data_IF_753966989647
#
_entry.id   IF_753966989647
#
_cell.length_a   1.000
_cell.length_b   1.000
_cell.length_c   1.000
_cell.angle_alpha   90.00
_cell.angle_beta   90.00
_cell.angle_gamma   90.00
#
_symmetry.space_group_name_H-M   'P 1'
#
loop_
_entity.id
_entity.type
_entity.pdbx_description
1 polymer ?
#
# COMPACT_ATOMS: atom_id res chain seq x y z
N UNK A 1 -57.80 -66.66 114.16
CA UNK A 1 -58.22 -65.41 113.46
C UNK A 1 -58.97 -65.97 112.24
N UNK A 2 -59.96 -64.76 112.13
CA UNK A 2 -61.40 -65.37 111.90
C UNK A 2 -61.17 -64.92 110.46
N UNK A 3 -62.63 -65.63 110.11
CA UNK A 3 -63.17 -65.36 108.59
C UNK A 3 -62.60 -64.48 107.92
N UNK A 4 -63.09 -62.89 108.96
CA UNK A 4 -62.78 -61.76 108.40
C UNK A 4 -61.52 -61.47 107.84
N UNK A 5 -60.58 -61.71 108.82
CA UNK A 5 -59.14 -61.45 108.59
C UNK A 5 -59.02 -62.47 107.03
N UNK A 6 -59.28 -63.62 106.74
CA UNK A 6 -59.12 -64.19 104.97
C UNK A 6 -59.78 -63.25 104.28
N UNK A 7 -61.00 -62.86 104.35
CA UNK A 7 -62.29 -62.03 103.43
C UNK A 7 -61.44 -60.76 103.24
N UNK A 8 -60.57 -59.92 103.88
CA UNK A 8 -60.14 -58.59 104.27
C UNK A 8 -58.47 -58.88 103.49
N UNK A 9 -57.46 -60.53 103.76
CA UNK A 9 -56.61 -60.26 102.85
C UNK A 9 -56.95 -60.30 101.28
N UNK A 10 -58.42 -61.21 101.19
CA UNK A 10 -58.49 -61.38 99.84
C UNK A 10 -59.12 -60.00 98.89
N UNK A 11 -59.70 -59.36 99.73
CA UNK A 11 -60.09 -58.01 99.21
C UNK A 11 -58.75 -57.14 99.14
N UNK A 12 -57.77 -57.16 100.11
CA UNK A 12 -56.35 -57.02 99.50
C UNK A 12 -55.07 -57.63 98.69
N UNK A 13 -55.78 -58.53 98.49
CA UNK A 13 -54.98 -59.50 97.27
C UNK A 13 -55.73 -58.96 95.39
N UNK A 14 -57.42 -58.59 95.82
CA UNK A 14 -57.74 -58.20 94.79
C UNK A 14 -58.00 -57.36 94.25
N UNK A 15 -57.58 -56.08 95.37
CA UNK A 15 -57.28 -54.78 94.99
C UNK A 15 -55.63 -54.59 94.73
N UNK A 16 -54.95 -55.41 94.83
CA UNK A 16 -53.70 -55.74 94.43
C UNK A 16 -53.44 -55.97 93.28
N UNK A 17 -53.94 -57.38 92.76
CA UNK A 17 -54.09 -58.33 91.48
C UNK A 17 -54.80 -56.79 90.44
N UNK A 18 -55.77 -56.27 90.86
CA UNK A 18 -56.22 -55.08 89.98
C UNK A 18 -55.31 -53.98 90.00
N UNK A 19 -54.50 -53.43 90.96
CA UNK A 19 -53.43 -52.30 90.73
C UNK A 19 -52.51 -52.85 89.65
N UNK A 20 -51.74 -54.34 89.94
CA UNK A 20 -50.87 -54.86 89.07
C UNK A 20 -51.71 -54.87 87.50
N UNK A 21 -52.64 -55.22 87.66
CA UNK A 21 -52.94 -55.36 86.37
C UNK A 21 -53.37 -54.25 85.58
N UNK A 22 -53.77 -52.79 86.35
CA UNK A 22 -53.95 -51.61 86.11
C UNK A 22 -52.51 -51.20 85.32
N UNK A 23 -51.44 -51.27 86.41
CA UNK A 23 -50.16 -51.11 85.82
C UNK A 23 -49.81 -51.46 84.87
N UNK A 24 -49.61 -52.94 84.64
CA UNK A 24 -49.14 -53.40 83.97
C UNK A 24 -49.29 -53.09 82.52
N UNK A 25 -51.27 -52.79 82.43
CA UNK A 25 -52.02 -52.42 80.96
C UNK A 25 -51.08 -50.84 80.88
N UNK A 26 -51.09 -49.80 81.93
CA UNK A 26 -50.58 -48.86 81.44
C UNK A 26 -48.84 -48.65 81.12
N UNK A 27 -48.52 -49.42 81.63
CA UNK A 27 -46.99 -49.60 81.38
C UNK A 27 -46.57 -50.17 79.63
N UNK A 28 -47.77 -51.24 79.50
CA UNK A 28 -47.51 -51.88 77.79
C UNK A 28 -48.16 -50.27 77.33
N UNK A 29 -48.82 -49.82 77.48
CA UNK A 29 -49.52 -48.59 76.69
C UNK A 29 -48.91 -47.52 76.44
N UNK A 30 -47.82 -47.02 78.15
CA UNK A 30 -46.92 -46.44 77.62
C UNK A 30 -45.50 -46.94 76.97
N UNK A 31 -45.43 -47.86 76.74
CA UNK A 31 -43.95 -48.54 75.85
C UNK A 31 -44.33 -48.73 75.09
N UNK A 32 -46.14 -49.01 74.43
CA UNK A 32 -46.45 -49.32 72.87
C UNK A 32 -46.06 -47.61 72.66
N UNK A 33 -46.55 -46.81 73.02
CA UNK A 33 -46.64 -45.41 72.81
C UNK A 33 -45.10 -44.94 72.67
N UNK A 34 -44.51 -45.10 74.01
CA UNK A 34 -42.81 -44.96 73.60
C UNK A 34 -42.22 -45.66 72.59
N UNK A 35 -42.27 -46.58 72.08
CA UNK A 35 -41.88 -47.83 70.55
C UNK A 35 -42.38 -46.91 69.62
N UNK A 36 -43.82 -46.38 69.43
CA UNK A 36 -44.38 -46.02 68.27
C UNK A 36 -44.34 -44.51 68.00
N UNK A 37 -44.10 -43.93 69.22
CA UNK A 37 -43.25 -42.39 68.81
C UNK A 37 -41.51 -42.12 68.89
N UNK A 38 -40.99 -43.26 68.83
CA UNK A 38 -39.55 -43.41 68.72
C UNK A 38 -39.55 -43.82 67.19
N UNK A 39 -39.79 -44.79 66.92
CA UNK A 39 -40.22 -45.47 65.16
C UNK A 39 -40.22 -44.35 64.12
N UNK A 40 -41.66 -43.60 65.13
CA UNK A 40 -42.33 -42.51 63.50
C UNK A 40 -40.75 -41.10 63.82
N UNK A 41 -40.63 -40.92 64.68
CA UNK A 41 -39.02 -40.18 64.78
C UNK A 41 -37.98 -40.67 64.17
N UNK A 42 -37.52 -41.64 64.22
CA UNK A 42 -36.38 -42.31 63.36
C UNK A 42 -36.98 -42.48 61.79
N UNK A 43 -38.26 -42.96 61.76
CA UNK A 43 -38.48 -43.37 60.03
C UNK A 43 -38.65 -41.39 59.66
N UNK A 44 -38.51 -40.46 60.21
CA UNK A 44 -38.85 -38.83 59.89
C UNK A 44 -37.30 -38.69 59.46
N UNK A 45 -36.83 -39.07 60.52
CA UNK A 45 -35.03 -38.45 60.65
C UNK A 45 -34.43 -39.32 59.29
N UNK A 46 -34.82 -40.58 58.68
CA UNK A 46 -34.60 -41.15 58.10
C UNK A 46 -34.65 -40.21 56.39
N UNK A 47 -35.76 -40.22 56.22
CA UNK A 47 -36.58 -39.54 55.21
C UNK A 47 -36.13 -37.98 54.99
N UNK A 48 -35.72 -37.23 56.26
CA UNK A 48 -34.89 -36.00 56.19
C UNK A 48 -33.65 -36.62 55.73
N UNK A 49 -32.75 -37.58 56.23
CA UNK A 49 -31.35 -37.68 55.76
C UNK A 49 -31.48 -38.01 54.25
N UNK A 50 -32.47 -38.82 53.75
CA UNK A 50 -32.08 -39.32 52.55
C UNK A 50 -32.50 -37.96 51.21
N UNK A 51 -33.78 -37.22 51.58
CA UNK A 51 -34.04 -35.91 51.35
C UNK A 51 -32.97 -34.80 51.12
N UNK A 52 -32.24 -34.82 52.43
CA UNK A 52 -30.65 -34.06 52.37
C UNK A 52 -29.57 -34.62 51.58
N UNK A 53 -29.48 -35.86 51.56
CA UNK A 53 -28.32 -36.34 50.19
C UNK A 53 -28.87 -36.08 48.69
N UNK A 54 -30.01 -36.29 48.71
CA UNK A 54 -30.63 -35.79 47.25
C UNK A 54 -30.28 -34.57 46.98
N UNK A 55 -30.48 -33.70 47.73
CA UNK A 55 -30.52 -31.96 47.56
C UNK A 55 -28.92 -31.99 47.24
N UNK A 56 -27.88 -33.06 48.22
CA UNK A 56 -26.48 -32.17 48.60
C UNK A 56 -25.82 -33.10 46.82
N UNK A 57 -26.22 -34.29 46.55
CA UNK A 57 -26.03 -34.42 45.23
C UNK A 57 -26.44 -33.47 43.80
N UNK A 58 -27.73 -33.03 44.24
CA UNK A 58 -27.86 -32.19 43.27
C UNK A 58 -27.01 -30.74 43.62
N UNK A 59 -27.06 -30.12 44.03
CA UNK A 59 -26.00 -28.87 44.37
C UNK A 59 -24.50 -29.46 43.62
N UNK A 60 -24.24 -30.35 44.35
CA UNK A 60 -22.77 -31.42 43.87
C UNK A 60 -22.80 -30.91 42.06
N UNK A 61 -23.68 -31.72 41.22
CA UNK A 61 -24.01 -31.38 40.25
C UNK A 61 -24.49 -30.13 39.36
N UNK A 62 -25.03 -29.41 39.92
CA UNK A 62 -25.15 -28.18 39.86
C UNK A 62 -23.82 -27.90 39.80
N UNK A 63 -22.70 -27.75 40.97
CA UNK A 63 -21.88 -27.16 40.88
C UNK A 63 -20.75 -27.55 39.64
N UNK A 64 -20.77 -28.61 39.41
CA UNK A 64 -20.16 -28.92 38.62
C UNK A 64 -20.26 -28.18 36.84
N UNK A 65 -21.68 -28.45 37.00
CA UNK A 65 -21.60 -27.86 35.66
C UNK A 65 -21.81 -26.42 35.49
N UNK A 66 -21.81 -25.70 36.48
CA UNK A 66 -21.47 -24.06 36.58
C UNK A 66 -19.66 -23.79 36.22
N UNK A 67 -19.01 -24.72 36.76
CA UNK A 67 -17.46 -24.50 36.88
C UNK A 67 -17.39 -25.15 35.31
N UNK A 68 -17.86 -25.91 34.62
CA UNK A 68 -17.42 -26.13 33.27
C UNK A 68 -18.09 -24.81 31.88
N UNK A 69 -19.48 -24.58 32.58
CA UNK A 69 -19.26 -23.14 32.08
C UNK A 69 -19.16 -22.14 32.66
N UNK A 70 -18.43 -21.83 33.48
CA UNK A 70 -17.67 -20.55 33.49
C UNK A 70 -16.00 -20.52 33.30
N UNK A 71 -15.38 -22.38 33.04
CA UNK A 71 -13.88 -22.36 32.39
C UNK A 71 -14.80 -22.22 30.70
N UNK A 72 -15.76 -22.66 30.35
CA UNK A 72 -16.25 -22.59 28.88
C UNK A 72 -16.13 -20.59 28.54
N UNK A 73 -16.78 -20.15 29.09
CA UNK A 73 -16.68 -18.93 28.88
C UNK A 73 -15.25 -17.71 29.36
N UNK A 74 -14.93 -18.46 29.71
CA UNK A 74 -13.46 -17.66 30.03
C UNK A 74 -12.88 -18.07 28.89
N UNK A 75 -12.18 -18.79 27.92
CA UNK A 75 -12.00 -19.59 27.16
C UNK A 75 -12.38 -18.99 25.95
N UNK A 76 -13.69 -18.57 25.89
CA UNK A 76 -14.20 -17.36 24.80
C UNK A 76 -13.66 -16.25 25.06
N UNK A 77 -13.82 -15.71 26.09
CA UNK A 77 -13.19 -14.00 26.22
C UNK A 77 -11.79 -14.44 26.26
N UNK A 78 -11.12 -15.16 26.70
CA UNK A 78 -9.54 -15.07 26.00
C UNK A 78 -9.79 -15.06 24.53
N UNK A 79 -9.94 -15.62 23.93
CA UNK A 79 -9.91 -16.31 22.29
C UNK A 79 -10.61 -14.84 21.72
N UNK A 80 -11.70 -14.39 21.89
CA UNK A 80 -12.11 -12.50 21.95
C UNK A 80 -11.06 -12.00 22.12
N UNK A 81 -10.92 -11.90 23.32
CA UNK A 81 -9.30 -10.87 23.74
C UNK A 81 -8.29 -11.01 22.47
N UNK A 82 -8.11 -12.29 22.38
CA UNK A 82 -6.86 -12.58 21.55
C UNK A 82 -6.77 -12.04 19.76
N UNK A 83 -8.39 -12.32 19.16
CA UNK A 83 -8.80 -11.51 18.17
C UNK A 83 -8.81 -10.03 18.52
N UNK A 84 -9.00 -9.76 19.61
CA UNK A 84 -9.07 -7.82 18.89
C UNK A 84 -7.74 -7.45 19.41
N UNK A 85 -6.81 -8.17 20.06
CA UNK A 85 -5.74 -7.62 20.45
C UNK A 85 -5.11 -7.86 18.37
N UNK A 86 -5.36 -8.87 17.46
CA UNK A 86 -4.82 -8.86 16.60
C UNK A 86 -5.03 -8.40 15.85
N UNK A 87 -6.32 -7.51 15.74
CA UNK A 87 -6.80 -6.78 15.02
C UNK A 87 -6.27 -5.42 15.21
N UNK A 88 -6.69 -4.97 16.44
CA UNK A 88 -6.07 -3.76 16.84
C UNK A 88 -4.36 -3.82 16.08
N UNK A 89 -3.62 -4.94 16.00
CA UNK A 89 -2.14 -5.04 15.68
C UNK A 89 -2.07 -5.15 14.24
N UNK A 90 -3.27 -5.25 13.57
CA UNK A 90 -3.49 -5.51 11.98
C UNK A 90 -3.81 -4.08 11.91
N UNK A 91 -4.59 -3.60 12.26
CA UNK A 91 -5.31 -1.85 12.08
C UNK A 91 -3.77 -1.28 12.33
N UNK A 92 -3.05 -1.26 13.21
CA UNK A 92 -1.96 -0.01 13.65
C UNK A 92 -0.91 -0.41 12.23
N UNK A 93 -0.61 -1.58 11.81
CA UNK A 93 0.23 -1.84 10.83
C UNK A 93 -0.01 -1.31 9.82
N UNK A 94 -1.81 -0.98 9.52
CA UNK A 94 -2.41 -1.05 8.29
C UNK A 94 -1.98 1.10 8.16
N UNK A 95 -2.71 1.25 9.43
CA UNK A 95 -2.67 3.18 9.43
C UNK A 95 -0.92 3.39 9.49
N UNK A 96 0.07 2.77 9.64
CA UNK A 96 1.19 2.75 9.92
C UNK A 96 2.14 2.80 8.42
N UNK A 97 1.57 1.81 7.60
CA UNK A 97 1.85 1.99 6.01
C UNK A 97 0.90 2.95 4.89
N UNK A 98 -0.34 3.05 5.45
CA UNK A 98 -0.99 4.17 4.68
C UNK A 98 -0.24 5.62 4.87
N UNK A 99 -0.13 5.79 6.12
CA UNK A 99 0.76 6.89 6.42
C UNK A 99 2.67 6.97 6.03
N UNK A 100 2.80 6.07 5.59
CA UNK A 100 4.37 6.02 4.91
C UNK A 100 4.02 6.34 3.36
N UNK A 101 2.73 5.27 3.01
CA UNK A 101 2.88 5.37 1.24
C UNK A 101 2.29 7.17 1.28
N UNK A 102 1.61 7.77 2.15
CA UNK A 102 1.11 9.28 2.24
C UNK A 102 2.57 9.81 2.14
N UNK A 103 3.42 9.67 2.76
CA UNK A 103 4.42 10.73 2.74
C UNK A 103 5.37 10.25 1.56
N UNK A 104 5.52 8.90 1.06
CA UNK A 104 5.98 8.78 -0.25
C UNK A 104 6.09 9.26 -1.33
N UNK A 105 4.54 9.13 -1.61
CA UNK A 105 3.74 9.87 -2.62
C UNK A 105 3.72 11.40 -2.70
N UNK A 106 4.01 12.24 -1.52
CA UNK A 106 4.20 13.50 -0.97
C UNK A 106 5.69 14.04 -1.72
N UNK A 107 6.79 12.98 -1.83
CA UNK A 107 7.86 13.16 -1.81
C UNK A 107 7.99 13.26 -3.41
N UNK A 108 7.08 12.29 -4.02
CA UNK A 108 7.49 12.10 -5.38
C UNK A 108 7.13 13.11 -6.16
N UNK A 109 5.45 13.42 -5.73
CA UNK A 109 4.76 14.75 -6.15
C UNK A 109 5.74 15.92 -5.98
N UNK A 110 6.61 16.34 -5.06
CA UNK A 110 7.86 17.50 -5.04
C UNK A 110 8.43 17.04 -6.42
N UNK A 111 9.51 15.79 -6.22
CA UNK A 111 10.52 15.87 -7.39
C UNK A 111 9.96 16.30 -8.97
N UNK A 112 8.36 15.24 -8.93
CA UNK A 112 8.09 15.42 -10.25
C UNK A 112 7.82 17.25 -10.56
N UNK A 113 7.23 17.79 -9.53
CA UNK A 113 6.89 19.47 -9.60
C UNK A 113 8.46 19.97 -9.88
N UNK A 114 9.11 19.75 -9.19
CA UNK A 114 10.76 20.20 -9.57
C UNK A 114 11.10 19.45 -11.31
N UNK A 115 11.54 18.31 -11.39
CA UNK A 115 11.60 18.19 -12.53
C UNK A 115 10.95 18.37 -13.89
N UNK A 116 9.94 18.81 -13.75
CA UNK A 116 8.88 19.45 -14.58
C UNK A 116 9.00 20.98 -14.81
N UNK A 117 9.64 22.03 -13.55
CA UNK A 117 9.91 23.27 -13.58
C UNK A 117 11.13 23.00 -14.41
N UNK A 118 12.53 22.61 -14.10
CA UNK A 118 13.89 22.38 -14.44
C UNK A 118 13.48 21.80 -16.10
N UNK A 119 12.62 20.74 -16.43
CA UNK A 119 12.65 20.55 -18.41
C UNK A 119 12.24 21.88 -18.63
N UNK A 120 10.94 22.29 -18.14
CA UNK A 120 10.27 23.62 -18.85
C UNK A 120 11.20 24.87 -19.05
N UNK A 121 12.38 25.08 -17.74
CA UNK A 121 13.26 26.27 -18.29
C UNK A 121 14.24 25.57 -18.85
N UNK A 122 14.92 24.50 -19.51
CA UNK A 122 15.92 23.94 -20.38
C UNK A 122 15.10 24.43 -21.21
N UNK A 123 13.87 24.09 -21.75
CA UNK A 123 13.00 24.32 -23.01
C UNK A 123 13.47 25.62 -23.46
N UNK A 124 12.64 26.56 -22.11
CA UNK A 124 12.82 27.89 -22.56
C UNK A 124 14.11 28.72 -22.74
N UNK A 125 15.03 27.91 -22.03
CA UNK A 125 16.60 28.60 -22.65
C UNK A 125 16.60 28.00 -24.00
N UNK A 126 16.65 26.98 -24.09
CA UNK A 126 16.92 26.31 -25.72
C UNK A 126 15.78 27.36 -26.55
N UNK A 127 14.58 27.42 -26.55
CA UNK A 127 14.19 28.29 -27.46
C UNK A 127 14.43 29.48 -27.58
N UNK A 128 14.73 30.36 -26.22
CA UNK A 128 15.43 31.50 -26.43
C UNK A 128 16.66 31.97 -27.22
N UNK A 129 17.54 30.67 -27.07
CA UNK A 129 18.80 30.54 -27.52
C UNK A 129 18.49 30.23 -29.22
N UNK A 130 18.05 29.35 -29.38
CA UNK A 130 17.47 29.39 -30.69
C UNK A 130 16.98 30.68 -31.60
N UNK A 131 16.00 31.37 -31.12
CA UNK A 131 15.69 32.66 -31.50
C UNK A 131 16.89 33.83 -31.81
N UNK A 132 17.83 34.04 -30.61
CA UNK A 132 19.11 34.76 -30.87
C UNK A 132 19.63 34.12 -32.17
N UNK A 133 19.85 32.49 -32.09
CA UNK A 133 20.69 32.24 -33.24
C UNK A 133 20.77 32.57 -34.69
N UNK A 134 19.17 32.25 -34.88
CA UNK A 134 17.94 32.28 -36.01
C UNK A 134 17.84 33.95 -36.12
N UNK A 135 18.27 34.98 -35.29
CA UNK A 135 18.36 36.17 -35.83
C UNK A 135 19.44 36.58 -36.33
N UNK A 136 20.67 36.50 -35.41
CA UNK A 136 22.15 36.44 -35.62
C UNK A 136 22.32 36.27 -37.17
N UNK A 137 22.20 34.73 -37.29
CA UNK A 137 22.41 34.05 -38.84
C UNK A 137 21.36 35.08 -40.02
N UNK A 138 20.59 35.36 -39.74
CA UNK A 138 19.60 36.03 -40.42
C UNK A 138 20.59 37.31 -40.77
N UNK A 139 20.79 38.41 -39.79
CA UNK A 139 21.74 39.19 -39.95
C UNK A 139 23.45 38.79 -40.88
N UNK A 140 24.20 37.82 -40.48
CA UNK A 140 25.06 37.52 -41.00
C UNK A 140 24.65 37.38 -42.61
N UNK A 141 23.80 36.37 -43.05
CA UNK A 141 23.09 35.83 -44.55
C UNK A 141 22.97 37.61 -45.14
N UNK A 142 22.12 38.53 -44.46
CA UNK A 142 21.82 39.33 -45.25
C UNK A 142 23.15 40.63 -45.18
N UNK A 143 24.12 40.55 -44.52
CA UNK A 143 25.09 40.85 -44.63
C UNK A 143 26.61 40.61 -45.30
N UNK A 144 26.49 39.24 -45.42
CA UNK A 144 26.97 38.67 -46.74
C UNK A 144 26.86 38.50 -47.58
N UNK A 145 25.62 38.75 -47.88
CA UNK A 145 24.49 38.10 -49.28
C UNK A 145 25.20 36.27 -49.42
N UNK A 146 25.01 35.66 -48.24
CA UNK A 146 25.48 34.25 -48.54
C UNK A 146 23.94 33.76 -47.23
N UNK A 147 23.54 32.66 -47.86
CA UNK A 147 22.69 31.73 -46.97
C UNK A 147 23.42 29.83 -47.46
N UNK A 148 23.18 29.23 -46.13
CA UNK A 148 24.07 28.24 -46.13
C UNK A 148 22.56 27.15 -45.72
N UNK A 149 22.51 26.37 -46.76
CA UNK A 149 21.75 24.98 -46.63
C UNK A 149 22.58 23.88 -46.04
N UNK A 150 22.20 22.96 -45.38
CA UNK A 150 23.03 21.68 -44.73
C UNK A 150 21.84 20.56 -45.20
N UNK A 151 22.21 19.81 -46.62
CA UNK A 151 21.31 18.58 -46.86
C UNK A 151 21.57 17.66 -46.28
N UNK A 152 19.96 16.77 -46.09
CA UNK A 152 20.91 15.53 -44.63
C UNK A 152 21.71 14.17 -45.43
N UNK A 153 22.55 14.61 -46.40
CA UNK A 153 23.47 13.73 -47.48
C UNK A 153 24.72 14.15 -47.05
N UNK A 154 25.55 14.81 -46.09
CA UNK A 154 26.88 15.63 -46.04
C UNK A 154 27.11 16.61 -47.03
N UNK A 155 26.10 17.00 -47.62
CA UNK A 155 26.38 18.44 -48.88
C UNK A 155 25.99 20.00 -48.55
N UNK A 156 26.75 20.40 -48.11
CA UNK A 156 26.64 21.67 -48.09
C UNK A 156 25.91 22.83 -49.35
N UNK A 157 25.39 23.33 -49.72
CA UNK A 157 24.73 24.43 -50.69
C UNK A 157 25.04 25.94 -49.74
N UNK A 158 25.74 26.34 -51.24
CA UNK A 158 25.99 27.46 -50.67
C UNK A 158 25.21 28.69 -51.55
N UNK A 159 24.06 29.50 -51.06
CA UNK A 159 23.61 30.49 -52.30
C UNK A 159 24.07 32.21 -51.65
N UNK A 160 24.05 32.34 -52.65
CA UNK A 160 24.95 34.11 -53.09
C UNK A 160 23.69 34.74 -53.28
N UNK A 161 23.24 35.96 -53.13
CA UNK A 161 22.38 37.02 -53.62
C UNK A 161 23.03 38.16 -54.16
N UNK A 162 22.82 38.33 -55.05
CA UNK A 162 23.51 39.11 -55.66
C UNK A 162 22.35 41.02 -55.66
N UNK A 163 23.36 41.77 -55.37
CA UNK A 163 22.70 43.04 -54.53
C UNK A 163 22.19 43.96 -55.82
N UNK A 164 22.91 43.54 -56.80
CA UNK A 164 23.13 44.53 -57.82
C UNK A 164 22.14 44.43 -59.24
N UNK A 165 21.29 43.72 -59.53
CA UNK A 165 20.46 43.12 -60.62
C UNK A 165 19.03 42.77 -60.23
N UNK A 166 17.77 43.27 -60.78
CA UNK A 166 16.18 43.13 -61.03
C UNK A 166 15.98 42.16 -61.08
N UNK A 167 16.86 41.76 -61.50
CA UNK A 167 16.91 39.65 -61.81
C UNK A 167 18.46 38.98 -61.88
N UNK A 168 18.02 38.72 -60.55
CA UNK A 168 19.02 37.59 -59.99
C UNK A 168 19.15 36.52 -60.24
N UNK A 169 20.17 35.92 -60.72
CA UNK A 169 19.92 34.12 -60.73
C UNK A 169 20.68 33.77 -59.60
N UNK A 170 19.98 33.10 -59.20
CA UNK A 170 20.40 32.28 -58.16
C UNK A 170 21.57 32.05 -57.98
N UNK A 171 22.73 32.32 -57.27
CA UNK A 171 23.82 31.78 -57.72
C UNK A 171 24.39 31.19 -56.20
N UNK A 172 24.28 29.48 -56.92
CA UNK A 172 24.40 28.51 -55.81
C UNK A 172 25.77 27.73 -56.22
N UNK A 173 26.57 26.96 -54.97
CA UNK A 173 27.77 25.93 -54.98
C UNK A 173 27.25 24.77 -54.05
N UNK A 174 27.58 23.57 -54.57
CA UNK A 174 27.01 22.61 -53.23
C UNK A 174 28.40 22.34 -53.37
N UNK A 175 29.08 21.21 -52.38
CA UNK A 175 30.30 21.01 -51.65
C UNK A 175 29.89 19.49 -51.02
N UNK A 176 30.22 18.81 -50.99
CA UNK A 176 30.13 17.13 -50.71
C UNK A 176 31.14 17.37 -49.75
N UNK A 177 30.76 16.99 -48.45
CA UNK A 177 31.88 16.91 -47.42
C UNK A 177 31.85 15.99 -46.68
N UNK A 178 31.52 13.94 -47.15
CA UNK A 178 31.17 13.03 -46.81
C UNK A 178 32.56 12.59 -46.71
N UNK A 179 33.27 12.62 -47.91
CA UNK A 179 34.79 12.01 -47.60
C UNK A 179 35.85 13.04 -47.11
N UNK A 180 36.84 12.54 -47.08
CA UNK A 180 38.15 12.99 -46.90
C UNK A 180 38.78 13.94 -47.49
N UNK A 181 37.89 13.91 -48.98
CA UNK A 181 38.28 14.91 -50.45
C UNK A 181 36.78 15.68 -51.13
N UNK A 182 37.18 16.94 -50.66
CA UNK A 182 35.93 17.92 -51.40
C UNK A 182 35.81 17.62 -52.48
N UNK A 183 34.41 17.53 -52.65
CA UNK A 183 34.08 17.50 -53.85
C UNK A 183 32.81 18.65 -54.48
N UNK A 184 32.92 19.25 -55.42
CA UNK A 184 31.74 20.03 -56.02
C UNK A 184 30.70 19.31 -56.84
N UNK A 185 29.99 19.17 -56.21
CA UNK A 185 28.39 18.35 -56.90
C UNK A 185 28.08 18.96 -57.88
N UNK A 186 27.95 20.27 -57.24
CA UNK A 186 26.49 21.21 -58.17
C UNK A 186 27.36 22.51 -58.36
N UNK A 187 26.66 23.27 -59.34
CA UNK A 187 27.03 24.83 -59.28
C UNK A 187 26.30 25.69 -60.06
N UNK A 188 25.35 27.12 -59.60
CA UNK A 188 24.80 27.59 -60.36
C UNK A 188 25.15 29.04 -60.60
N UNK A 189 25.87 29.58 -61.97
CA UNK A 189 26.00 28.86 -63.33
C UNK A 189 26.87 27.86 -63.15
N UNK A 190 26.75 27.10 -63.78
CA UNK A 190 27.35 26.15 -64.22
C UNK A 190 29.03 26.25 -64.38
N UNK A 191 30.21 26.15 -63.22
CA UNK A 191 31.52 26.10 -63.47
C UNK A 191 32.03 25.25 -64.53
N UNK A 192 33.10 25.67 -65.42
CA UNK A 192 34.05 25.07 -65.74
C UNK A 192 34.49 24.12 -65.21
N UNK A 193 35.18 22.44 -65.70
CA UNK A 193 36.06 22.15 -64.80
C UNK A 193 37.38 22.23 -64.07
N UNK A 194 37.95 22.82 -64.94
CA UNK A 194 39.39 24.02 -64.80
C UNK A 194 39.02 24.67 -63.16
N UNK A 195 38.30 25.02 -63.54
CA UNK A 195 38.19 25.82 -62.31
C UNK A 195 37.25 25.75 -61.20
N UNK A 196 36.63 24.54 -61.19
CA UNK A 196 35.81 23.67 -59.91
C UNK A 196 37.19 22.96 -59.60
N UNK A 197 38.21 22.39 -60.07
CA UNK A 197 39.56 21.19 -59.54
C UNK A 197 40.41 22.47 -58.94
N UNK A 198 40.74 23.27 -59.55
CA UNK A 198 41.58 24.88 -58.96
C UNK A 198 40.57 25.18 -57.33
N UNK A 199 39.60 25.51 -57.29
CA UNK A 199 39.00 25.83 -56.35
C UNK A 199 39.05 24.80 -55.21
N UNK A 200 39.19 23.49 -55.84
CA UNK A 200 39.22 22.40 -54.60
C UNK A 200 40.76 22.13 -54.49
N UNK A 201 41.66 22.01 -55.17
CA UNK A 201 42.65 22.16 -54.45
C UNK A 201 43.59 23.28 -53.87
N UNK A 202 43.12 24.46 -54.21
CA UNK A 202 43.10 25.53 -52.80
C UNK A 202 42.52 25.49 -51.83
N UNK A 203 41.53 24.89 -51.93
CA UNK A 203 40.83 24.03 -50.37
C UNK A 203 41.12 23.77 -49.68
N UNK A 204 41.96 22.46 -50.22
CA UNK A 204 42.50 21.06 -49.92
C UNK A 204 44.16 21.67 -49.49
N UNK A 205 44.77 22.53 -49.72
CA UNK A 205 45.98 23.01 -49.70
C UNK A 205 45.82 23.94 -48.50
N UNK A 206 44.94 25.14 -48.36
CA UNK A 206 45.26 26.11 -47.48
C UNK A 206 44.16 25.68 -46.28
N UNK A 207 43.01 24.75 -46.37
CA UNK A 207 41.82 24.29 -45.49
C UNK A 207 41.13 26.04 -44.95
N UNK A 208 41.25 26.84 -46.08
CA UNK A 208 40.34 27.96 -45.64
C UNK A 208 39.27 28.16 -46.35
N UNK A 209 38.21 27.51 -45.78
CA UNK A 209 36.78 27.96 -46.21
C UNK A 209 36.09 29.06 -47.07
N UNK A 210 36.84 30.11 -45.80
CA UNK A 210 36.59 31.66 -46.06
C UNK A 210 37.30 32.04 -48.15
N UNK A 211 38.63 31.94 -48.16
CA UNK A 211 39.21 32.04 -49.42
C UNK A 211 38.38 30.89 -50.78
N UNK A 212 38.15 30.07 -50.55
CA UNK A 212 37.24 29.10 -51.54
C UNK A 212 36.05 29.79 -51.61
N UNK A 213 34.96 30.50 -50.72
CA UNK A 213 33.51 30.90 -50.73
C UNK A 213 33.99 32.22 -51.71
N UNK A 214 34.93 33.12 -51.19
CA UNK A 214 35.31 34.40 -51.82
C UNK A 214 35.59 33.99 -53.49
N UNK A 215 36.69 32.70 -53.60
CA UNK A 215 37.01 32.43 -55.31
C UNK A 215 35.97 31.97 -55.62
N UNK A 216 35.04 31.12 -55.36
CA UNK A 216 33.91 30.57 -56.08
C UNK A 216 32.71 31.71 -56.28
N UNK A 217 32.51 32.87 -55.03
CA UNK A 217 31.47 33.85 -55.54
C UNK A 217 32.22 34.88 -56.97
N UNK A 218 33.56 35.03 -56.94
CA UNK A 218 33.81 36.05 -57.98
C UNK A 218 33.93 35.50 -59.42
N UNK A 219 34.26 34.02 -59.49
CA UNK A 219 33.74 33.21 -60.41
C UNK A 219 32.59 32.93 -61.35
N UNK A 220 31.66 32.75 -60.48
CA UNK A 220 30.44 32.58 -60.75
C UNK A 220 29.90 34.35 -60.96
N UNK A 221 29.66 34.82 -60.16
CA UNK A 221 29.37 36.49 -60.69
C UNK A 221 30.46 36.80 -62.07
N UNK A 222 31.44 36.32 -62.38
CA UNK A 222 32.70 37.08 -63.58
C UNK A 222 31.55 35.78 -64.99
N UNK A 223 30.45 34.43 -64.44
CA UNK A 223 29.92 33.80 -65.43
C UNK A 223 29.03 34.10 -65.62
N UNK A 224 27.98 35.13 -64.73
CA UNK A 224 26.47 35.88 -64.72
C UNK A 224 26.95 37.39 -65.64
N UNK A 225 28.17 37.75 -65.98
CA UNK A 225 27.74 39.01 -66.31
C UNK A 225 28.70 39.02 -67.92
N UNK A 226 29.09 37.47 -68.27
CA UNK A 226 29.50 36.96 -69.57
C UNK A 226 28.49 36.49 -70.29
N UNK A 227 27.48 36.46 -69.99
CA UNK A 227 26.02 35.64 -70.15
C UNK A 227 24.90 36.92 -70.23
#
# INVERSE_FOLDING_TARGET
MGIDDFNELKLKMDDFQSKIHQFLIKNNQDLATKSETYWNSESEKIKKIEALKDKLRQLEEHQISLEEEFESSQREVSEVNAQSKAFLTKRDKLIGEREFLHKELDKLDILLKEQTKDLEREKQSRLLQSSKDTNEVALFETLLGLHISANAQDAITFHFTSRTVDVSPQLSITLDVSQDTYKITDSNPKLPQIIKNDLLNNLAATDDLRSFLKAARSHLSALTEAT
#
